data_IF_826638165426
#
_entry.id   IF_826638165426
#
_cell.length_a   1.000
_cell.length_b   1.000
_cell.length_c   1.000
_cell.angle_alpha   90.00
_cell.angle_beta   90.00
_cell.angle_gamma   90.00
#
_symmetry.space_group_name_H-M   'P 1'
#
loop_
_entity.id
_entity.type
_entity.pdbx_description
1 polymer ?
#
# COMPACT_ATOMS: atom_id res chain seq x y z
N UNK A 1 0.64 16.42 13.23
CA UNK A 1 2.04 15.35 14.09
C UNK A 1 1.24 14.01 13.81
N UNK A 2 2.28 12.82 13.54
CA UNK A 2 1.88 11.96 13.44
C UNK A 2 1.74 11.11 14.92
N UNK A 3 2.71 11.25 15.57
CA UNK A 3 2.89 11.07 17.22
C UNK A 3 1.93 10.77 17.99
N UNK A 4 0.95 11.53 18.14
CA UNK A 4 -0.43 11.31 19.27
C UNK A 4 -1.02 9.99 18.38
N UNK A 5 -1.61 10.05 16.91
CA UNK A 5 -2.29 9.07 16.23
C UNK A 5 -1.39 7.58 16.58
N UNK A 6 -0.01 7.81 16.58
CA UNK A 6 1.01 6.33 16.73
C UNK A 6 0.74 5.88 18.28
N UNK A 7 0.61 7.23 19.12
CA UNK A 7 0.16 6.46 20.99
C UNK A 7 -1.48 6.23 21.28
N UNK A 8 -1.79 7.25 20.08
CA UNK A 8 -3.71 6.82 20.35
C UNK A 8 -3.75 4.98 19.96
N UNK A 9 -2.80 5.11 18.99
CA UNK A 9 -3.06 3.30 18.30
C UNK A 9 -2.23 2.66 19.26
N UNK A 10 -1.29 2.62 19.63
CA UNK A 10 -0.58 2.10 20.90
C UNK A 10 -1.20 1.58 22.22
N UNK A 11 -1.73 2.69 22.34
CA UNK A 11 -3.08 2.78 23.84
C UNK A 11 -4.06 1.69 23.58
N UNK A 12 -4.84 1.00 22.66
CA UNK A 12 -5.71 0.85 21.91
C UNK A 12 -4.93 -0.83 21.92
N UNK A 13 -3.86 -0.59 21.77
CA UNK A 13 -3.48 -2.26 21.26
C UNK A 13 -2.86 -3.00 22.89
N UNK A 14 -2.46 -2.02 23.78
CA UNK A 14 -2.61 -2.40 25.12
C UNK A 14 -3.67 -2.68 25.38
N UNK A 15 -4.73 -1.70 25.72
CA UNK A 15 -6.33 -1.95 26.24
C UNK A 15 -6.40 -3.75 25.70
N UNK A 16 -6.37 -3.71 24.88
CA UNK A 16 -6.62 -4.81 23.86
C UNK A 16 -5.83 -6.11 24.25
N UNK A 17 -4.55 -6.09 24.92
CA UNK A 17 -2.97 -6.74 25.21
C UNK A 17 -2.63 -7.21 23.65
N UNK A 18 -2.41 -7.21 23.17
CA UNK A 18 -2.24 -7.27 21.01
C UNK A 18 -0.94 -6.64 21.19
N UNK A 19 -0.23 -6.23 22.30
CA UNK A 19 0.82 -5.74 22.02
C UNK A 19 1.95 -6.65 21.71
N UNK A 20 3.37 -5.68 20.89
CA UNK A 20 4.27 -7.27 20.17
C UNK A 20 3.81 -8.56 19.75
N UNK A 21 2.37 -8.37 19.00
CA UNK A 21 2.03 -9.54 17.81
C UNK A 21 2.26 -8.97 16.93
N UNK A 22 2.36 -10.03 15.68
CA UNK A 22 2.60 -9.76 14.62
C UNK A 22 1.40 -9.17 13.96
N UNK A 23 -0.21 -9.39 14.07
CA UNK A 23 -1.28 -8.92 13.95
C UNK A 23 -1.57 -7.14 14.47
N UNK A 24 -1.42 -6.80 15.34
CA UNK A 24 -1.26 -5.43 15.90
C UNK A 24 -0.26 -4.76 15.04
N UNK A 25 1.03 -5.28 14.73
CA UNK A 25 1.93 -4.68 13.90
C UNK A 25 1.19 -4.54 12.23
N UNK A 26 0.57 -5.32 11.84
CA UNK A 26 0.09 -5.18 10.59
C UNK A 26 -1.16 -4.29 9.91
N UNK A 27 -1.95 -4.30 11.90
CA UNK A 27 -3.28 -3.45 12.00
C UNK A 27 -2.62 -1.73 12.26
N UNK A 28 -1.55 -1.92 12.59
CA UNK A 28 -0.37 -0.48 12.60
C UNK A 28 -0.16 -0.15 11.70
N UNK A 29 -0.02 -0.76 10.64
CA UNK A 29 0.48 -0.33 9.26
C UNK A 29 -1.09 -0.13 8.06
N UNK A 30 -1.90 -0.56 8.59
CA UNK A 30 -3.41 -0.73 7.77
C UNK A 30 -3.86 1.00 7.74
N UNK A 31 -3.62 1.19 9.45
CA UNK A 31 -4.30 2.58 9.38
C UNK A 31 -3.71 3.93 8.78
N UNK A 32 -2.16 3.34 8.58
CA UNK A 32 -2.04 4.45 7.77
C UNK A 32 -1.79 4.06 6.18
N UNK A 33 -1.65 3.41 6.01
CA UNK A 33 -1.43 2.93 4.51
C UNK A 33 -3.05 3.03 3.90
N UNK A 34 -4.02 2.69 4.62
CA UNK A 34 -5.29 2.43 3.73
C UNK A 34 -5.92 4.27 3.43
N UNK A 35 -5.49 5.14 3.94
CA UNK A 35 -5.80 6.86 3.14
C UNK A 35 -5.35 6.88 2.10
N UNK A 36 -4.10 6.96 2.04
CA UNK A 36 -3.20 6.51 0.45
C UNK A 36 -3.61 6.09 -0.40
N UNK A 37 -3.99 4.79 -0.01
CA UNK A 37 -5.06 3.70 -1.40
C UNK A 37 -5.85 4.47 -1.87
N UNK A 38 -6.96 4.59 -0.77
CA UNK A 38 -8.01 5.34 -1.29
C UNK A 38 -8.11 6.68 -2.12
N UNK A 39 -6.94 7.79 -1.69
CA UNK A 39 -7.08 8.90 -2.59
C UNK A 39 -6.60 8.32 -3.69
N UNK A 40 -5.98 6.92 -3.99
CA UNK A 40 -5.68 6.90 -5.52
C UNK A 40 -7.20 6.28 -6.13
N UNK A 41 -7.62 5.42 -5.30
CA UNK A 41 -8.71 4.60 -5.86
C UNK A 41 -10.02 5.33 -6.11
N UNK A 42 -10.27 6.34 -5.31
CA UNK A 42 -11.67 6.86 -5.21
C UNK A 42 -11.49 7.79 -6.71
N UNK A 43 -10.77 8.89 -7.09
CA UNK A 43 -10.93 9.05 -8.27
C UNK A 43 -10.98 8.50 -9.90
N UNK A 44 -10.56 7.47 -9.37
CA UNK A 44 -10.34 6.23 -10.81
C UNK A 44 -11.81 5.57 -10.59
N UNK A 45 -12.13 5.52 -9.39
CA UNK A 45 -13.73 4.39 -9.16
C UNK A 45 -14.70 5.62 -10.27
N UNK A 46 -14.51 6.89 -9.95
CA UNK A 46 -15.14 8.08 -10.41
C UNK A 46 -15.20 8.17 -11.33
N UNK A 47 -13.81 8.04 -11.99
CA UNK A 47 -13.75 8.28 -13.78
C UNK A 47 -13.97 7.02 -14.57
N UNK A 48 -14.94 5.84 -14.06
CA UNK A 48 -15.49 4.87 -14.68
C UNK A 48 -16.69 5.58 -16.28
N UNK A 49 -16.32 5.28 -16.72
CA UNK A 49 -17.30 6.17 -17.80
C UNK A 49 -19.03 5.08 -17.66
N UNK A 50 -19.55 6.09 -17.66
CA UNK A 50 -21.15 5.06 -16.96
C UNK A 50 -21.61 4.74 -18.35
N UNK A 51 -21.35 5.21 -19.40
CA UNK A 51 -21.75 4.66 -20.87
C UNK A 51 -21.49 3.37 -20.97
N UNK A 52 -19.95 3.00 -20.66
CA UNK A 52 -19.83 1.09 -20.43
C UNK A 52 -20.64 0.35 -19.91
N UNK A 53 -21.23 1.29 -18.92
CA UNK A 53 -22.25 0.65 -17.65
C UNK A 53 -23.42 0.19 -18.84
N UNK A 54 -23.77 1.09 -19.41
CA UNK A 54 -24.99 1.43 -19.88
C UNK A 54 -25.10 0.26 -20.99
N UNK A 55 -24.35 0.61 -22.02
CA UNK A 55 -24.16 -0.54 -23.03
C UNK A 55 -24.47 -1.99 -22.68
N UNK A 56 -23.31 -2.33 -21.55
CA UNK A 56 -23.23 -3.64 -20.74
C UNK A 56 -24.92 -4.08 -20.24
N UNK A 57 -25.61 -3.00 -19.82
CA UNK A 57 -26.58 -3.57 -19.50
C UNK A 57 -27.82 -3.35 -20.50
N UNK A 58 -27.82 -2.58 -21.59
CA UNK A 58 -28.61 -3.24 -22.56
C UNK A 58 -28.55 -3.86 -23.47
N UNK A 59 -27.53 -5.22 -23.52
CA UNK A 59 -26.85 -6.51 -23.78
C UNK A 59 -27.41 -7.51 -22.96
N UNK A 60 -28.04 -7.04 -21.75
CA UNK A 60 -28.32 -7.95 -20.92
C UNK A 60 -27.60 -8.37 -20.18
N UNK A 61 -26.51 -7.99 -19.94
CA UNK A 61 -25.63 -8.20 -18.67
C UNK A 61 -26.28 -8.10 -17.19
N UNK A 62 -25.34 -9.21 -16.36
CA UNK A 62 -26.18 -9.29 -15.09
C UNK A 62 -24.79 -8.07 -14.41
N UNK A 63 -25.29 -7.43 -13.11
CA UNK A 63 -24.30 -6.65 -12.74
C UNK A 63 -22.83 -7.38 -11.90
N UNK A 64 -23.04 -8.49 -12.23
CA UNK A 64 -21.82 -9.67 -11.59
C UNK A 64 -21.17 -9.53 -12.60
N UNK A 65 -21.72 -9.63 -13.85
CA UNK A 65 -20.55 -9.91 -14.95
C UNK A 65 -19.97 -8.81 -15.12
N UNK A 66 -21.00 -7.21 -15.37
CA UNK A 66 -20.50 -6.34 -15.56
C UNK A 66 -19.40 -5.74 -14.65
N UNK A 67 -19.41 -5.88 -12.78
CA UNK A 67 -18.37 -5.90 -12.46
C UNK A 67 -16.85 -6.54 -12.64
N UNK A 68 -17.06 -8.01 -13.10
CA UNK A 68 -16.17 -8.53 -13.54
C UNK A 68 -15.64 -8.03 -14.98
N UNK A 69 -16.01 -8.07 -15.64
CA UNK A 69 -15.82 -7.94 -17.04
C UNK A 69 -15.54 -6.25 -17.17
N UNK A 70 -16.22 -5.24 -16.89
CA UNK A 70 -15.82 -4.02 -16.82
C UNK A 70 -15.29 -3.35 -15.81
N UNK A 71 -15.78 -3.17 -14.57
CA UNK A 71 -15.20 -2.20 -13.91
C UNK A 71 -14.03 -2.84 -13.03
N UNK A 72 -13.76 -4.36 -12.81
CA UNK A 72 -11.77 -4.73 -12.49
C UNK A 72 -11.19 -5.00 -13.43
N UNK A 73 -11.62 -4.91 -14.67
CA UNK A 73 -10.54 -4.49 -15.78
C UNK A 73 -9.61 -3.05 -15.55
N UNK A 74 -10.91 -1.39 -15.46
CA UNK A 74 -10.83 -0.78 -15.84
C UNK A 74 -9.85 -0.57 -14.20
N UNK A 75 -10.26 -0.97 -13.04
CA UNK A 75 -9.31 -0.58 -11.84
C UNK A 75 -8.19 -1.50 -11.58
N UNK A 76 -8.10 -2.46 -12.38
CA UNK A 76 -6.50 -3.44 -12.19
C UNK A 76 -5.29 -2.15 -12.23
N UNK A 77 -5.22 -1.00 -13.13
CA UNK A 77 -3.73 -0.15 -12.94
C UNK A 77 -4.00 0.86 -11.91
N UNK A 78 -5.02 1.55 -11.29
CA UNK A 78 -5.10 2.18 -9.99
C UNK A 78 -4.80 1.51 -9.10
N UNK A 79 -5.46 0.15 -9.04
CA UNK A 79 -5.10 -0.82 -7.99
C UNK A 79 -3.74 -1.46 -7.78
N UNK A 80 -2.44 -1.22 -9.03
CA UNK A 80 -1.30 -1.48 -8.78
C UNK A 80 -0.72 -0.38 -9.11
N UNK A 81 -1.03 1.03 -8.64
CA UNK A 81 -0.63 2.28 -8.43
C UNK A 81 -0.93 2.06 -7.21
N UNK A 82 -1.81 2.20 -6.65
CA UNK A 82 -2.42 2.53 -5.04
C UNK A 82 -1.71 1.02 -4.05
N UNK A 83 -1.24 -0.05 -4.73
CA UNK A 83 -0.41 -0.90 -3.83
C UNK A 83 0.50 -0.31 -3.76
N UNK A 84 1.60 -0.23 -4.76
CA UNK A 84 2.93 0.48 -5.20
C UNK A 84 2.84 1.77 -3.87
N UNK A 85 2.31 2.29 -3.87
CA UNK A 85 2.16 3.57 -2.63
C UNK A 85 1.61 3.31 -1.66
N UNK A 86 0.95 2.25 -1.85
CA UNK A 86 0.79 1.63 -0.12
C UNK A 86 2.02 1.00 0.25
N UNK A 87 2.22 -0.26 -0.36
CA UNK A 87 3.82 -1.00 0.14
C UNK A 87 4.86 0.38 0.33
N UNK A 88 5.09 0.80 -0.42
CA UNK A 88 6.08 2.66 -0.11
C UNK A 88 5.72 3.32 1.48
N UNK A 89 4.77 3.18 1.37
CA UNK A 89 4.30 4.32 2.76
C UNK A 89 4.61 2.93 4.12
N UNK A 90 4.03 1.60 3.65
CA UNK A 90 4.57 0.80 4.80
C UNK A 90 5.86 0.51 5.33
N UNK A 91 6.51 0.15 4.20
CA UNK A 91 8.38 -0.18 4.30
C UNK A 91 8.56 1.25 4.90
N UNK A 92 8.48 2.54 4.93
CA UNK A 92 8.58 3.88 5.67
C UNK A 92 8.42 3.94 6.92
N UNK A 93 7.06 3.17 7.27
CA UNK A 93 6.84 2.92 8.49
C UNK A 93 8.16 2.36 9.74
N UNK A 94 8.32 3.37 10.91
CA UNK A 94 9.38 3.27 11.65
C UNK A 94 8.38 3.27 13.18
N UNK A 95 7.93 4.07 13.64
CA UNK A 95 7.23 4.12 14.80
C UNK A 95 6.02 3.15 15.08
N UNK A 96 5.02 3.40 13.75
CA UNK A 96 3.86 1.96 14.34
C UNK A 96 4.53 0.56 14.33
N UNK A 97 5.55 0.18 14.12
CA UNK A 97 6.32 -0.60 13.69
C UNK A 97 6.88 -1.13 14.91
N UNK A 98 7.80 0.04 15.70
CA UNK A 98 8.59 -0.36 16.91
C UNK A 98 7.64 -0.52 18.38
N UNK A 99 6.52 0.48 18.15
CA UNK A 99 5.79 0.27 19.43
C UNK A 99 4.85 -0.67 19.74
N UNK A 100 4.20 -1.12 18.43
CA UNK A 100 3.11 -1.95 17.94
C UNK A 100 3.85 -3.60 17.95
N UNK A 101 5.10 -3.64 17.83
CA UNK A 101 5.98 -4.71 17.84
C UNK A 101 6.53 -5.34 18.90
N UNK A 102 6.27 -3.73 20.25
CA UNK A 102 7.16 -3.61 21.19
C UNK A 102 8.61 -4.06 20.68
N UNK A 103 9.44 -3.69 19.86
CA UNK A 103 10.82 -3.85 19.12
C UNK A 103 11.45 -5.49 19.10
N UNK A 104 10.26 -6.33 18.96
CA UNK A 104 10.42 -7.96 18.65
C UNK A 104 10.52 -8.09 17.52
N UNK A 105 10.33 -7.24 16.67
CA UNK A 105 10.33 -7.16 14.87
C UNK A 105 10.87 -6.26 14.15
N UNK A 106 12.29 -6.78 14.08
CA UNK A 106 13.50 -5.93 13.19
C UNK A 106 13.20 -5.42 11.70
N UNK A 107 12.74 -4.45 11.78
CA UNK A 107 12.58 -4.10 9.92
C UNK A 107 13.85 -3.04 9.34
N UNK A 108 14.09 -3.08 8.22
CA UNK A 108 15.22 -2.07 7.47
C UNK A 108 14.96 -0.61 8.25
N UNK A 109 14.06 -0.25 8.85
CA UNK A 109 13.52 1.33 9.23
C UNK A 109 14.21 1.60 10.91
N UNK A 110 13.77 0.31 11.37
CA UNK A 110 13.84 0.03 12.84
C UNK A 110 15.39 -0.09 12.97
N UNK A 111 16.34 -0.71 12.34
CA UNK A 111 17.59 -1.27 12.45
C UNK A 111 18.73 0.12 12.04
N UNK A 112 17.98 0.77 10.73
CA UNK A 112 18.52 2.14 10.52
C UNK A 112 18.30 3.13 11.70
N UNK A 113 17.60 3.36 12.17
CA UNK A 113 17.19 4.22 13.24
C UNK A 113 18.27 4.00 14.44
N UNK A 114 18.12 2.90 14.71
CA UNK A 114 18.98 2.34 15.94
C UNK A 114 20.10 2.45 15.41
N UNK A 115 21.22 2.21 14.32
CA UNK A 115 22.43 2.50 13.65
C UNK A 115 23.07 4.50 13.84
N UNK A 116 21.24 4.53 13.53
CA UNK A 116 22.05 6.19 13.64
C UNK A 116 22.28 7.04 15.12
N UNK A 117 22.02 6.46 16.06
CA UNK A 117 22.72 7.23 16.97
C UNK A 117 24.18 6.62 17.47
N UNK A 118 24.97 6.10 16.28
CA UNK A 118 26.34 5.38 16.97
C UNK A 118 26.86 4.21 16.36
N UNK A 119 25.84 3.93 15.43
CA UNK A 119 26.60 2.20 14.58
C UNK A 119 27.24 2.62 13.42
N UNK A 120 28.24 1.75 12.87
CA UNK A 120 28.66 1.91 11.81
C UNK A 120 27.59 2.54 10.75
N UNK A 121 28.75 3.74 9.66
CA UNK A 121 28.11 4.56 8.94
C UNK A 121 28.16 3.47 7.81
N UNK A 122 28.49 2.67 7.55
CA UNK A 122 28.49 1.55 6.23
C UNK A 122 27.19 0.83 6.58
N UNK A 123 26.71 0.21 7.43
CA UNK A 123 25.60 -0.51 7.35
C UNK A 123 24.05 0.43 7.15
N UNK A 124 24.61 1.70 7.96
CA UNK A 124 23.26 2.61 7.73
C UNK A 124 23.07 2.97 6.33
N UNK A 125 24.06 3.82 5.75
CA UNK A 125 24.05 3.43 4.53
C UNK A 125 23.54 2.40 3.88
N UNK A 126 23.96 0.83 3.56
CA UNK A 126 23.76 0.03 3.33
C UNK A 126 21.81 -0.12 3.28
N UNK A 127 21.04 -0.17 4.92
CA UNK A 127 19.68 0.25 5.14
C UNK A 127 19.05 0.85 4.49
N UNK A 128 19.66 2.69 4.28
CA UNK A 128 19.10 3.33 3.51
C UNK A 128 18.81 2.97 2.52
N UNK A 129 20.14 2.66 1.45
CA UNK A 129 19.92 1.91 -0.03
C UNK A 129 18.67 1.08 0.05
N UNK A 130 18.59 0.08 1.15
CA UNK A 130 17.39 -1.17 0.41
C UNK A 130 16.24 -0.55 0.70
N UNK A 131 16.44 0.49 1.78
CA UNK A 131 15.13 1.36 2.05
C UNK A 131 14.24 2.28 1.07
N UNK A 132 15.32 2.55 -0.02
CA UNK A 132 15.10 3.00 -1.19
C UNK A 132 15.18 2.62 -2.58
N UNK A 133 15.83 1.29 -2.60
CA UNK A 133 15.60 -0.09 -4.01
C UNK A 133 14.53 -0.65 -3.67
N UNK A 134 13.87 -1.18 -2.48
CA UNK A 134 12.73 -2.35 -3.26
C UNK A 134 11.28 -1.10 -3.01
N UNK A 135 11.27 -0.11 -2.75
CA UNK A 135 10.15 0.84 -3.08
C UNK A 135 10.32 0.46 -4.49
N UNK A 136 11.44 1.25 -5.20
CA UNK A 136 11.70 1.51 -6.42
C UNK A 136 11.08 0.15 -7.37
N UNK A 137 11.53 -0.88 -6.52
CA UNK A 137 11.35 -2.25 -7.61
C UNK A 137 10.26 -2.11 -7.64
N UNK A 138 9.65 -2.22 -6.48
CA UNK A 138 7.84 -2.31 -6.58
C UNK A 138 7.14 -1.24 -7.85
N UNK A 139 7.34 -0.18 -7.65
CA UNK A 139 6.91 0.88 -8.73
C UNK A 139 7.17 0.63 -10.12
N UNK A 140 8.67 0.15 -10.03
CA UNK A 140 9.13 -0.76 -11.61
C UNK A 140 8.21 -1.44 -11.86
N UNK A 141 8.42 -2.46 -11.28
CA UNK A 141 7.08 -3.87 -11.22
C UNK A 141 5.42 -3.36 -11.94
N UNK A 142 5.04 -2.80 -11.15
CA UNK A 142 3.38 -2.70 -11.21
C UNK A 142 3.71 -1.46 -12.17
N UNK A 143 4.73 -0.67 -12.50
CA UNK A 143 4.47 0.35 -13.79
C UNK A 143 4.36 -0.62 -15.15
N UNK A 144 5.44 -1.68 -14.86
CA UNK A 144 5.51 -2.74 -16.14
C UNK A 144 4.44 -3.10 -16.20
N UNK A 145 3.68 -3.56 -15.40
CA UNK A 145 2.58 -4.27 -15.67
C UNK A 145 1.29 -3.63 -15.51
N UNK A 146 1.31 -2.08 -15.36
CA UNK A 146 0.11 -1.72 -15.92
C UNK A 146 -0.11 -1.17 -17.57
N UNK A 147 1.73 -0.89 -18.00
CA UNK A 147 1.86 -0.58 -19.19
C UNK A 147 1.57 -1.95 -20.43
N UNK A 148 1.86 -3.45 -19.65
CA UNK A 148 1.55 -4.15 -20.51
C UNK A 148 0.24 -4.66 -20.55
N UNK A 149 -0.78 -4.65 -19.54
CA UNK A 149 -1.84 -4.34 -19.75
C UNK A 149 -2.77 -3.25 -20.84
N UNK A 150 -2.06 -2.50 -20.93
CA UNK A 150 -2.30 -1.26 -21.79
C UNK A 150 -2.17 -1.83 -23.21
N UNK A 151 -1.13 -2.39 -23.74
CA UNK A 151 -0.94 -2.78 -25.02
C UNK A 151 -1.95 -3.74 -25.41
N UNK A 152 -2.06 -4.95 -24.34
CA UNK A 152 -2.94 -5.70 -24.94
C UNK A 152 -4.14 -5.50 -24.87
N UNK A 153 -4.95 -3.92 -24.54
CA UNK A 153 -6.38 -3.95 -24.29
C UNK A 153 -6.36 -2.64 -25.78
N UNK A 154 -5.16 -2.00 -25.72
CA UNK A 154 -4.99 -1.37 -27.45
C UNK A 154 -5.07 -2.24 -28.44
N UNK A 155 -4.96 -3.42 -28.63
CA UNK A 155 -5.32 -4.36 -29.81
C UNK A 155 -6.75 -4.96 -29.96
N UNK A 156 -7.47 -4.75 -28.94
CA UNK A 156 -8.99 -5.14 -28.84
C UNK A 156 -9.82 -4.21 -29.02
N UNK A 157 -9.36 -3.03 -30.09
CA UNK A 157 -9.86 -1.84 -30.49
C UNK A 157 -10.47 -1.76 -31.94
#
# INVERSE_FOLDING_TARGET
>A
PALPLVAGQYTLALWLNLDGSWTAVVWGHLLWVMPWMLFILQPAWQRIDSRLILIAQTLGWSQSKIFFYVKCPLMLRPTLIAFAVGFSVSIAQYMPTLWLGAGRFPTLTTEAVALSSGGSNGILAAQALWQLLLPLIIFALTALVAKWVGYVRQGLR
#
